data_IF_855824221582
#
_entry.id   IF_855824221582
#
_cell.length_a   1.000
_cell.length_b   1.000
_cell.length_c   1.000
_cell.angle_alpha   90.00
_cell.angle_beta   90.00
_cell.angle_gamma   90.00
#
_symmetry.space_group_name_H-M   'P 1'
#
loop_
_entity.id
_entity.type
_entity.pdbx_description
1 polymer ?
#
# COMPACT_ATOMS: atom_id res chain seq x y z
N UNK A 1 -5.93 3.36 -7.08
CA UNK A 1 -5.09 4.00 -6.30
C UNK A 1 -5.16 5.54 -6.07
N UNK A 2 -4.94 6.20 -7.03
CA UNK A 2 -4.89 8.05 -6.55
C UNK A 2 -6.41 7.98 -5.77
N UNK A 3 -7.33 7.91 -5.94
CA UNK A 3 -8.57 8.77 -5.41
C UNK A 3 -8.36 7.75 -3.62
N UNK A 4 -7.25 6.94 -3.05
CA UNK A 4 -7.34 6.00 -2.03
C UNK A 4 -6.33 7.06 -1.67
N UNK A 5 -5.21 7.82 -1.94
CA UNK A 5 -4.17 8.30 -1.27
C UNK A 5 -4.40 9.73 -1.15
N UNK A 6 -5.34 10.41 -1.80
CA UNK A 6 -5.63 11.79 -1.87
C UNK A 6 -6.29 12.31 -0.62
N UNK A 7 -7.03 11.36 -0.31
CA UNK A 7 -7.52 11.98 1.56
C UNK A 7 -6.70 11.99 2.04
N UNK A 8 -5.50 11.28 2.73
CA UNK A 8 -4.47 11.67 3.25
C UNK A 8 -3.13 12.35 2.66
N UNK A 9 -3.06 12.60 1.53
CA UNK A 9 -1.96 13.14 1.14
C UNK A 9 -1.94 14.93 1.29
N UNK A 10 -0.56 15.11 0.67
CA UNK A 10 -0.43 16.57 1.13
C UNK A 10 -0.03 17.47 -0.06
N UNK A 11 0.84 15.98 -0.74
CA UNK A 11 0.97 16.25 -2.17
C UNK A 11 0.81 14.97 -3.55
N UNK A 12 0.50 15.08 -3.96
CA UNK A 12 0.60 14.13 -5.03
C UNK A 12 0.73 14.29 -6.50
N UNK A 13 1.66 13.58 -6.70
CA UNK A 13 2.10 13.84 -8.38
C UNK A 13 1.73 12.55 -9.16
N UNK A 14 1.13 12.99 -10.31
CA UNK A 14 0.68 11.52 -11.44
C UNK A 14 1.65 11.84 -12.60
N UNK A 15 2.42 10.69 -12.77
CA UNK A 15 3.29 10.23 -13.56
C UNK A 15 2.59 9.55 -14.93
N UNK A 16 3.11 9.24 -16.08
CA UNK A 16 1.90 8.56 -17.15
C UNK A 16 2.07 7.22 -16.54
N UNK A 17 2.81 6.57 -15.77
CA UNK A 17 2.78 4.87 -15.32
C UNK A 17 2.89 4.54 -13.45
N UNK A 18 2.86 6.29 -13.05
CA UNK A 18 3.70 6.34 -11.47
C UNK A 18 2.58 7.18 -10.84
N UNK A 19 2.59 6.94 -9.50
CA UNK A 19 1.87 7.75 -8.43
C UNK A 19 2.80 8.05 -7.24
N UNK A 20 3.10 9.08 -6.76
CA UNK A 20 3.92 9.15 -5.81
C UNK A 20 3.48 10.66 -4.91
N UNK A 21 4.09 10.90 -3.29
CA UNK A 21 3.78 11.88 -2.97
C UNK A 21 4.10 11.32 -1.77
N UNK A 22 3.47 12.57 -0.36
CA UNK A 22 3.87 12.53 0.86
C UNK A 22 2.14 12.62 1.49
N UNK A 23 2.93 11.45 2.59
CA UNK A 23 1.69 11.81 3.42
C UNK A 23 1.17 13.05 4.30
N UNK A 24 0.38 13.79 4.81
CA UNK A 24 0.04 14.63 5.80
C UNK A 24 0.02 14.67 6.62
N UNK A 25 0.04 13.68 7.82
CA UNK A 25 0.43 13.64 8.85
C UNK A 25 1.75 13.24 9.31
N UNK A 26 2.63 11.94 8.44
CA UNK A 26 3.83 11.79 8.97
C UNK A 26 4.69 12.51 7.95
N UNK A 27 4.22 12.89 6.67
CA UNK A 27 5.00 12.81 5.89
C UNK A 27 6.28 12.00 5.40
N UNK A 28 5.10 11.04 5.41
CA UNK A 28 5.74 9.47 4.76
C UNK A 28 5.63 9.61 3.23
N UNK A 29 6.42 8.93 2.34
CA UNK A 29 6.62 9.02 1.15
C UNK A 29 6.21 7.88 0.35
N UNK A 30 4.86 7.71 -0.46
CA UNK A 30 4.88 6.69 -1.26
C UNK A 30 4.71 6.92 -2.41
N UNK A 31 4.92 5.51 -3.35
CA UNK A 31 5.28 5.37 -3.99
C UNK A 31 4.35 4.11 -4.84
N UNK A 32 2.92 4.21 -6.27
CA UNK A 32 3.21 3.30 -6.81
C UNK A 32 3.34 3.58 -8.59
N UNK A 33 3.24 2.33 -9.33
CA UNK A 33 3.97 1.88 -9.85
C UNK A 33 2.97 0.96 -11.06
N UNK A 34 2.83 0.91 -11.96
CA UNK A 34 2.02 0.10 -13.11
C UNK A 34 3.41 -0.97 -13.45
N UNK A 35 2.64 -2.48 -12.86
CA UNK A 35 4.11 -3.37 -13.29
C UNK A 35 3.52 -3.92 -15.36
N UNK A 36 4.09 -4.10 -15.45
CA UNK A 36 4.59 -4.66 -16.87
C UNK A 36 5.28 -5.05 -17.97
N UNK A 37 4.93 -6.19 -18.12
CA UNK A 37 4.45 -7.16 -17.59
C UNK A 37 3.98 -7.36 -16.37
N UNK A 38 2.52 -8.03 -15.79
CA UNK A 38 2.21 -8.26 -14.50
C UNK A 38 3.33 -9.18 -13.82
N UNK A 39 3.49 -9.30 -12.53
CA UNK A 39 4.36 -10.29 -11.92
C UNK A 39 3.82 -10.68 -10.59
N UNK A 40 4.34 -12.22 -10.33
CA UNK A 40 4.01 -12.92 -9.71
C UNK A 40 4.15 -12.35 -8.09
N UNK A 41 3.53 -12.75 -7.18
CA UNK A 41 3.15 -12.13 -5.97
C UNK A 41 4.79 -12.77 -5.14
N UNK A 42 5.75 -11.41 -4.77
CA UNK A 42 6.47 -11.69 -3.73
C UNK A 42 6.27 -11.41 -2.51
N UNK A 43 5.80 -11.79 -1.74
CA UNK A 43 5.44 -12.22 -0.51
C UNK A 43 5.90 -13.19 0.65
N UNK A 44 6.85 -13.66 1.22
CA UNK A 44 7.04 -14.76 2.11
C UNK A 44 6.20 -15.31 3.00
N UNK A 45 5.59 -16.65 2.88
CA UNK A 45 4.28 -17.13 3.19
C UNK A 45 2.91 -16.90 2.32
N UNK A 46 3.16 -16.13 1.15
CA UNK A 46 2.20 -15.85 0.42
C UNK A 46 2.09 -16.49 -0.93
N UNK A 47 1.21 -17.13 -1.12
CA UNK A 47 1.16 -17.87 -2.14
C UNK A 47 -0.56 -17.78 -3.24
N UNK A 48 -0.53 -17.29 -3.62
CA UNK A 48 -1.36 -17.17 -4.77
C UNK A 48 -1.44 -16.85 -6.45
N UNK A 49 -2.75 -17.12 -6.82
CA UNK A 49 -3.01 -17.41 -8.08
C UNK A 49 -3.01 -16.37 -9.01
N UNK A 50 -3.01 -15.08 -8.26
CA UNK A 50 -3.35 -14.05 -9.83
C UNK A 50 -2.04 -12.94 -9.43
N UNK A 51 -1.98 -12.08 -10.11
CA UNK A 51 -0.44 -10.93 -10.77
C UNK A 51 -0.49 -9.86 -10.59
N UNK A 52 0.12 -9.47 -10.09
CA UNK A 52 0.71 -8.04 -9.55
C UNK A 52 0.52 -6.95 -10.73
N UNK A 53 -0.40 -6.22 -10.68
CA UNK A 53 -0.16 -5.23 -11.71
C UNK A 53 -0.16 -3.44 -11.63
N UNK A 54 0.31 -3.64 -10.28
CA UNK A 54 0.13 -2.25 -9.71
C UNK A 54 1.16 -2.48 -8.35
N UNK A 55 2.37 -2.07 -7.91
CA UNK A 55 3.58 -2.39 -7.47
C UNK A 55 3.65 -1.00 -6.58
N UNK A 56 3.51 -1.13 -5.11
CA UNK A 56 3.97 -0.29 -4.39
C UNK A 56 4.68 -0.18 -2.92
N UNK A 57 4.73 1.23 -2.49
CA UNK A 57 5.60 1.58 -1.39
C UNK A 57 6.11 2.54 -0.76
N UNK A 58 5.62 2.14 0.61
CA UNK A 58 5.76 3.19 1.49
C UNK A 58 7.20 3.14 2.49
N UNK A 59 7.46 5.06 2.50
CA UNK A 59 8.89 5.09 3.36
C UNK A 59 8.15 6.12 4.20
N UNK A 60 8.76 5.46 5.17
CA UNK A 60 7.85 6.30 7.19
C UNK A 60 9.19 6.48 7.41
N UNK A 61 8.92 7.68 8.18
CA UNK A 61 10.16 8.63 9.05
C UNK A 61 9.80 7.64 10.64
N UNK A 62 10.88 7.01 11.15
CA UNK A 62 11.21 6.32 11.85
C UNK A 62 10.40 6.81 13.67
N UNK A 63 10.26 8.23 13.52
CA UNK A 63 9.91 9.04 14.43
C UNK A 63 8.19 9.25 14.46
N UNK A 64 8.03 9.02 12.97
CA UNK A 64 6.40 9.39 13.00
C UNK A 64 5.82 7.79 12.73
N UNK A 65 6.21 6.79 12.93
CA UNK A 65 6.16 5.55 12.52
C UNK A 65 4.03 4.82 13.11
N UNK A 66 3.77 5.70 13.90
CA UNK A 66 2.33 5.88 14.24
C UNK A 66 1.08 5.97 13.40
N UNK A 67 2.14 7.76 13.00
CA UNK A 67 1.17 8.42 12.03
C UNK A 67 1.16 7.67 10.77
N UNK A 68 2.05 7.34 9.96
CA UNK A 68 2.71 6.83 9.19
C UNK A 68 1.41 5.53 8.99
N UNK A 69 1.91 4.43 9.79
CA UNK A 69 0.54 3.28 9.83
C UNK A 69 -0.93 3.55 9.94
N UNK A 70 -1.65 4.82 10.52
CA UNK A 70 -2.10 5.16 10.65
C UNK A 70 -3.24 5.47 8.76
N UNK A 71 -1.92 6.56 8.33
CA UNK A 71 -2.36 6.95 6.91
C UNK A 71 -2.46 5.56 6.17
N UNK A 72 -1.66 4.74 6.34
CA UNK A 72 -0.94 3.36 5.32
C UNK A 72 -2.62 2.21 5.29
N UNK A 73 -2.62 2.65 6.88
CA UNK A 73 -4.29 1.48 7.06
C UNK A 73 -5.26 2.04 6.32
N UNK A 74 -5.46 3.69 6.37
CA UNK A 74 -6.81 4.57 5.89
C UNK A 74 -6.43 4.07 4.15
N UNK A 75 -5.03 4.03 3.95
CA UNK A 75 -5.47 3.93 1.97
C UNK A 75 -5.93 2.59 1.98
N UNK A 76 -5.21 1.42 2.45
CA UNK A 76 -5.34 0.20 2.26
C UNK A 76 -7.45 -0.08 2.16
N UNK A 77 -7.53 0.34 3.05
CA UNK A 77 -9.13 0.36 3.04
C UNK A 77 -9.64 1.24 2.22
N UNK A 78 -9.59 2.28 2.12
CA UNK A 78 -9.70 2.56 0.77
C UNK A 78 -9.92 2.32 -0.65
N UNK A 79 -8.67 1.17 -0.60
CA UNK A 79 -8.76 0.29 -1.82
C UNK A 79 -9.27 -0.55 -1.78
N UNK A 80 -9.66 -1.29 -0.72
CA UNK A 80 -10.59 -2.30 -0.21
C UNK A 80 -12.18 -1.77 -0.31
N UNK A 81 -12.51 -0.65 -0.47
CA UNK A 81 -14.26 -0.40 -0.33
C UNK A 81 -14.40 -0.05 -1.82
N UNK A 82 -13.22 0.54 -2.30
CA UNK A 82 -13.57 0.66 -4.08
C UNK A 82 -13.74 0.24 -4.99
N UNK A 83 -12.76 -1.08 -4.95
CA UNK A 83 -12.79 -2.12 -5.70
C UNK A 83 -12.45 -3.63 -5.37
N UNK A 84 -12.68 -4.61 -5.82
CA UNK A 84 -12.00 -5.94 -5.79
C UNK A 84 -10.88 -6.44 -5.94
N UNK A 85 -10.01 -5.07 -6.21
CA UNK A 85 -8.56 -5.47 -5.94
C UNK A 85 -7.79 -6.06 -4.87
N UNK A 86 -7.39 -7.19 -5.36
CA UNK A 86 -6.51 -8.10 -4.49
C UNK A 86 -5.26 -7.13 -4.38
N UNK A 87 -4.75 -7.18 -2.92
CA UNK A 87 -3.04 -7.27 -2.58
C UNK A 87 -2.51 -7.69 -1.66
N UNK A 88 -1.46 -7.52 -1.26
CA UNK A 88 -0.82 -7.52 0.19
C UNK A 88 0.31 -7.00 0.46
N UNK A 89 0.42 -6.43 1.37
CA UNK A 89 1.09 -4.88 2.39
C UNK A 89 2.02 -6.19 3.18
N UNK A 90 3.33 -5.98 2.50
CA UNK A 90 4.53 -6.76 3.47
C UNK A 90 5.56 -5.61 4.16
N UNK A 91 6.47 -6.19 4.87
CA UNK A 91 7.71 -5.50 5.01
C UNK A 91 8.54 -5.60 4.12
N UNK A 92 9.51 -5.21 3.20
CA UNK A 92 10.49 -5.81 2.41
C UNK A 92 10.32 -7.55 1.60
N UNK A 93 9.31 -7.96 1.32
CA UNK A 93 8.69 -9.07 0.82
C UNK A 93 8.94 -9.83 2.13
N UNK A 94 9.10 -9.80 3.19
CA UNK A 94 9.77 -10.68 4.68
C UNK A 94 8.16 -10.87 5.39
N UNK A 95 7.98 -10.20 6.20
CA UNK A 95 6.74 -10.10 6.69
C UNK A 95 5.48 -9.55 6.38
N UNK A 96 4.16 -10.32 5.89
CA UNK A 96 2.97 -9.94 5.69
C UNK A 96 2.33 -8.88 6.97
N UNK A 97 1.36 -7.33 6.42
CA UNK A 97 0.96 -7.14 7.86
C UNK A 97 -0.24 -6.64 7.12
N UNK A 98 -0.71 -7.17 6.00
CA UNK A 98 -2.05 -7.01 5.47
C UNK A 98 -2.39 -7.10 4.21
N UNK A 99 -3.33 -7.67 4.44
CA UNK A 99 -3.83 -8.85 2.64
C UNK A 99 -5.26 -8.25 2.68
N UNK A 100 -5.80 -7.71 1.09
CA UNK A 100 -7.45 -7.95 0.81
C UNK A 100 -7.02 -8.98 -0.49
N UNK A 101 -8.07 -10.33 -0.59
CA UNK A 101 -8.83 -10.52 -1.16
C UNK A 101 -9.96 -10.84 -1.96
N UNK A 102 -10.52 -9.45 -2.00
CA UNK A 102 -11.47 -9.05 -2.83
C UNK A 102 -12.60 -8.90 -1.54
N UNK A 103 -12.53 -9.13 -0.32
CA UNK A 103 -13.48 -8.75 0.93
C UNK A 103 -13.58 -8.35 2.04
N UNK A 104 -12.08 -7.13 1.92
CA UNK A 104 -12.00 -6.15 2.75
C UNK A 104 -10.43 -6.76 3.24
N UNK A 105 -9.78 -5.78 4.02
CA UNK A 105 -8.57 -5.61 4.53
C UNK A 105 -8.45 -6.57 5.83
N UNK A 106 -7.78 -7.60 5.94
CA UNK A 106 -7.24 -8.12 6.87
C UNK A 106 -6.01 -7.78 7.52
N UNK A 107 -5.50 -7.64 8.63
CA UNK A 107 -4.38 -7.28 9.68
C UNK A 107 -3.55 -8.12 9.85
N UNK A 108 -2.83 -8.40 9.77
CA UNK A 108 -1.90 -9.62 10.27
C UNK A 108 -0.71 -9.30 11.63
N UNK A 109 0.26 -8.33 11.16
CA UNK A 109 0.68 -7.29 11.85
C UNK A 109 0.33 -5.40 12.10
N UNK A 110 0.88 -5.01 12.61
CA UNK A 110 1.52 -3.33 13.29
C UNK A 110 2.80 -3.06 13.13
N UNK A 111 2.72 -1.69 12.49
CA UNK A 111 4.46 -1.54 12.47
C UNK A 111 5.03 -1.08 13.34
N UNK A 112 3.62 -0.67 14.60
CA UNK A 112 4.00 -0.09 15.69
C UNK A 112 3.50 -1.00 16.60
N UNK A 113 4.03 -1.29 17.92
CA UNK A 113 4.36 -2.36 19.05
C UNK A 113 3.07 -1.66 20.12
#
# INVERSE_FOLDING_TARGET
MRHAVEKNASVVTLEKTSLEGYFSDSNGFFYFELVDPPSVVFAEGWEVDWLVGVMGAFHCPLHKLEQSWREIKCVMEELSLRSSMRFVLSFQYDSVYAFNEGEGVVYKKSMVI
#
